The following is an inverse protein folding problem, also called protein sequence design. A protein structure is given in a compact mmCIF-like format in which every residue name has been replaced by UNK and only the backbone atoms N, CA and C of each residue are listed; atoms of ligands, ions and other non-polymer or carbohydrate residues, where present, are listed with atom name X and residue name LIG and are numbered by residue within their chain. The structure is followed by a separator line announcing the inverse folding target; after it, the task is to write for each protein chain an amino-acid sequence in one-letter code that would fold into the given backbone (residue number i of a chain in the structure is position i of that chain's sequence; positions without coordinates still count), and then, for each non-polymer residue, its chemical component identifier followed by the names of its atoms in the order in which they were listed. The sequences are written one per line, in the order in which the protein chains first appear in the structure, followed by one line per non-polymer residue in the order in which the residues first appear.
data_IF_493018037418
#
_entry.id   IF_493018037418
#
_cell.length_a   1.000
_cell.length_b   1.000
_cell.length_c   1.000
_cell.angle_alpha   90.00
_cell.angle_beta   90.00
_cell.angle_gamma   90.00
#
_symmetry.space_group_name_H-M   'P 1'
#
loop_
_entity.id
_entity.type
_entity.pdbx_description
1 polymer ?
#
# COMPACT_ATOMS: atom_id res chain seq x y z
N UNK A 1 3.69 -4.30 13.38
CA UNK A 1 4.32 -3.37 13.06
C UNK A 1 4.39 -2.09 13.88
N UNK A 2 5.47 -1.11 13.76
CA UNK A 2 5.61 -0.22 14.86
C UNK A 2 5.75 0.68 14.19
N UNK A 3 5.39 2.22 15.01
CA UNK A 3 5.22 3.40 14.14
C UNK A 3 6.74 4.05 14.39
N UNK A 4 7.36 4.17 13.28
CA UNK A 4 8.22 5.35 12.96
C UNK A 4 7.76 6.80 13.56
N UNK A 5 6.77 7.06 13.64
CA UNK A 5 6.41 8.74 13.76
C UNK A 5 5.04 8.89 14.32
N UNK A 6 4.50 9.44 15.46
CA UNK A 6 3.48 9.55 16.03
C UNK A 6 2.40 10.96 15.88
N UNK A 7 1.47 11.30 15.57
CA UNK A 7 0.81 12.61 15.75
C UNK A 7 1.28 13.67 14.13
N UNK A 8 1.39 12.88 13.14
CA UNK A 8 1.46 13.34 12.14
C UNK A 8 0.36 14.17 10.75
N UNK A 9 0.76 14.94 10.50
CA UNK A 9 -0.74 15.00 9.19
C UNK A 9 -0.08 14.45 8.05
N UNK A 10 -1.96 14.30 7.24
CA UNK A 10 -1.47 13.54 6.14
C UNK A 10 -0.29 14.76 5.34
N UNK A 11 -0.66 15.79 5.04
CA UNK A 11 0.77 16.60 4.51
C UNK A 11 2.24 16.32 4.95
N UNK A 12 2.67 16.40 6.10
CA UNK A 12 3.76 15.98 6.71
C UNK A 12 4.18 14.33 6.02
N UNK A 13 3.34 13.87 6.44
CA UNK A 13 3.90 12.69 5.86
C UNK A 13 3.76 12.45 4.55
N UNK A 14 3.04 12.95 3.38
CA UNK A 14 3.73 12.93 2.10
C UNK A 14 4.96 13.53 1.69
N UNK A 15 5.03 14.60 2.59
CA UNK A 15 6.39 15.21 2.47
C UNK A 15 7.56 14.05 2.85
N UNK A 16 7.36 13.70 3.83
CA UNK A 16 8.14 12.57 4.24
C UNK A 16 8.77 10.93 3.52
N UNK A 17 7.59 10.65 2.62
CA UNK A 17 7.44 9.69 1.53
C UNK A 17 7.98 9.96 0.79
N UNK A 18 7.70 11.43 0.27
CA UNK A 18 8.64 11.37 -0.94
C UNK A 18 10.23 11.61 -1.28
N UNK A 19 10.66 12.29 0.07
CA UNK A 19 12.22 12.04 0.15
C UNK A 19 12.89 10.49 1.00
N UNK A 20 11.74 9.69 0.91
CA UNK A 20 12.10 8.48 1.37
C UNK A 20 12.44 7.27 0.64
N UNK A 21 13.72 6.62 1.11
CA UNK A 21 14.31 5.35 0.32
C UNK A 21 12.87 4.23 0.20
N UNK A 22 12.45 4.10 1.64
CA UNK A 22 11.68 2.97 1.92
C UNK A 22 9.96 3.48 1.50
N UNK A 23 9.38 2.64 1.64
CA UNK A 23 7.98 2.98 1.26
C UNK A 23 7.18 2.88 2.91
N UNK A 24 6.24 3.85 2.90
CA UNK A 24 5.42 3.96 4.50
C UNK A 24 4.13 4.10 4.07
N UNK A 25 3.26 3.67 5.48
CA UNK A 25 1.97 3.70 5.00
C UNK A 25 1.31 4.42 6.64
N UNK A 26 0.74 5.66 5.97
CA UNK A 26 -0.52 6.17 7.34
C UNK A 26 -1.49 5.97 7.48
N UNK A 27 -1.27 6.14 8.93
CA UNK A 27 -2.62 5.21 9.67
C UNK A 27 -3.22 6.44 11.03
N UNK A 28 -4.49 7.10 11.04
CA UNK A 28 -4.06 8.17 12.16
C UNK A 28 -3.22 8.31 12.82
N UNK A 29 -2.97 9.57 11.73
CA UNK A 29 -1.61 10.05 12.39
C UNK A 29 -0.30 9.45 12.61
N UNK A 30 -0.01 7.93 12.37
CA UNK A 30 1.16 7.40 12.52
C UNK A 30 1.69 6.77 10.80
N UNK A 31 3.28 7.22 11.23
CA UNK A 31 4.05 6.07 9.66
C UNK A 31 4.50 5.10 9.99
N UNK A 32 3.97 3.94 9.02
CA UNK A 32 4.40 2.57 9.80
C UNK A 32 5.57 2.30 8.54
N UNK A 33 6.13 1.85 8.71
CA UNK A 33 7.21 1.26 7.85
C UNK A 33 6.61 -0.13 7.06
N UNK A 34 6.49 0.31 5.71
CA UNK A 34 5.97 -1.03 5.11
C UNK A 34 7.24 -2.02 4.99
N UNK A 35 6.25 -3.44 5.08
CA UNK A 35 7.46 -4.78 5.15
C UNK A 35 7.47 -4.77 3.92
N UNK A 36 9.14 -4.96 3.37
CA UNK A 36 8.90 -5.24 1.71
C UNK A 36 8.67 -6.46 1.43
N UNK A 37 8.02 -6.61 0.16
CA UNK A 37 7.53 -7.57 -0.29
C UNK A 37 8.92 -8.93 -0.65
N UNK A 38 8.23 -10.13 -0.92
CA UNK A 38 8.98 -11.09 -1.21
C UNK A 38 8.33 -11.25 -2.67
N UNK A 39 9.22 -11.83 -3.67
CA UNK A 39 8.64 -12.35 -4.91
C UNK A 39 7.61 -13.47 -5.10
N UNK A 40 7.21 -14.32 -3.74
CA UNK A 40 6.61 -15.00 -3.81
C UNK A 40 5.16 -14.25 -2.99
N UNK A 41 5.44 -13.09 -2.27
CA UNK A 41 3.89 -12.66 -1.78
C UNK A 41 3.34 -11.85 -3.05
N UNK A 42 4.53 -10.95 -3.66
CA UNK A 42 4.35 -10.55 -4.78
C UNK A 42 3.33 -11.35 -6.34
N UNK A 43 3.83 -12.34 -6.18
CA UNK A 43 2.67 -13.40 -6.94
C UNK A 43 1.77 -13.62 -6.53
N UNK A 44 1.40 -14.31 -5.04
CA UNK A 44 0.17 -14.51 -4.77
C UNK A 44 -0.79 -13.08 -4.61
N UNK A 45 -0.13 -12.02 -4.40
CA UNK A 45 -1.18 -10.40 -4.77
C UNK A 45 -1.70 -10.59 -6.53
N UNK A 46 -0.47 -11.09 -7.21
CA UNK A 46 -0.90 -11.12 -9.05
C UNK A 46 -1.66 -12.04 -9.57
N UNK A 47 -1.84 -12.90 -8.76
CA UNK A 47 -2.73 -14.02 -9.21
C UNK A 47 -4.15 -13.83 -8.73
N UNK A 48 -4.03 -13.12 -7.11
CA UNK A 48 -5.39 -12.84 -7.15
C UNK A 48 -6.23 -11.65 -7.49
N UNK A 49 -5.64 -10.87 -7.78
CA UNK A 49 -5.74 -9.30 -8.64
C UNK A 49 -6.07 -9.82 -10.36
N UNK A 50 -5.08 -10.88 -10.71
CA UNK A 50 -5.47 -10.90 -12.23
C UNK A 50 -7.09 -12.10 -12.34
N UNK A 51 -7.29 -12.64 -11.35
CA UNK A 51 -8.35 -13.03 -11.56
C UNK A 51 -9.76 -12.17 -11.07
N UNK A 52 -9.76 -11.49 -10.08
CA UNK A 52 -10.34 -10.46 -10.66
C UNK A 52 -10.83 -9.32 -11.15
N UNK A 53 -9.70 -9.18 -11.97
CA UNK A 53 -9.41 -8.12 -12.72
C UNK A 53 -10.79 -8.96 -13.89
N UNK A 54 -10.51 -10.23 -14.25
CA UNK A 54 -10.82 -11.09 -15.47
C UNK A 54 -12.77 -11.18 -15.44
N UNK A 55 -13.33 -11.76 -13.97
CA UNK A 55 -14.25 -12.02 -13.26
C UNK A 55 -14.77 -10.36 -13.48
N UNK A 56 -14.78 -9.01 -13.25
CA UNK A 56 -14.99 -7.61 -13.31
C UNK A 56 -14.91 -6.81 -14.20
N UNK A 57 -15.03 -7.43 -15.31
CA UNK A 57 -14.34 -6.74 -17.10
C UNK A 57 -15.60 -6.61 -17.29
N UNK A 58 -15.66 -5.42 -17.82
CA UNK A 58 -17.12 -4.58 -18.52
C UNK A 58 -18.27 -4.81 -17.28
N UNK A 59 -17.53 -4.41 -16.40
CA UNK A 59 -18.82 -4.54 -14.98
C UNK A 59 -18.30 -2.86 -14.56
N UNK A 60 -19.41 -1.95 -13.93
CA UNK A 60 -19.57 -0.96 -12.71
C UNK A 60 -18.17 -1.04 -11.78
N UNK A 61 -17.53 -2.53 -11.02
CA UNK A 61 -16.88 -2.58 -10.43
C UNK A 61 -15.64 -2.51 -11.07
N UNK A 62 -14.55 -2.43 -10.52
CA UNK A 62 -12.98 -2.60 -10.73
C UNK A 62 -11.89 -3.07 -9.51
N UNK A 63 -11.40 -3.66 -9.50
CA UNK A 63 -10.49 -4.41 -9.07
C UNK A 63 -9.31 -3.28 -8.80
N UNK A 64 -9.01 -3.35 -7.95
CA UNK A 64 -7.98 -2.23 -7.09
C UNK A 64 -6.81 -3.69 -6.15
N UNK A 65 -5.93 -2.86 -6.39
CA UNK A 65 -5.07 -3.40 -5.39
C UNK A 65 -4.28 -2.61 -4.08
#
# INVERSE_FOLDING_TARGET
MQAIKTAVTRAEYLRFDEDSLSKHEFCHGEILAMTGGTFNHAKIGLNITSHRYGLLRGKPCQAHE
#
